data_IF_377867506558
#
_entry.id   IF_377867506558
#
_cell.length_a   1.000
_cell.length_b   1.000
_cell.length_c   1.000
_cell.angle_alpha   90.00
_cell.angle_beta   90.00
_cell.angle_gamma   90.00
#
_symmetry.space_group_name_H-M   'P 1'
#
loop_
_entity.id
_entity.type
_entity.pdbx_description
1 polymer ?
#
# COMPACT_ATOMS: atom_id res chain seq x y z
N UNK A 1 -8.65 -16.18 54.88
CA UNK A 1 -8.87 -15.32 54.20
C UNK A 1 -7.76 -14.77 53.55
N UNK A 2 -6.45 -14.63 54.08
CA UNK A 2 -5.46 -13.81 53.18
C UNK A 2 -4.68 -14.92 52.19
N UNK A 3 -4.74 -16.19 51.95
CA UNK A 3 -4.93 -17.24 50.99
C UNK A 3 -5.02 -16.54 49.56
N UNK A 4 -6.30 -16.15 50.01
CA UNK A 4 -7.64 -16.03 48.62
C UNK A 4 -6.96 -14.49 48.00
N UNK A 5 -6.78 -13.73 48.33
CA UNK A 5 -6.43 -12.33 47.90
C UNK A 5 -5.42 -12.33 47.13
N UNK A 6 -4.34 -13.13 47.65
CA UNK A 6 -3.40 -13.48 47.03
C UNK A 6 -3.34 -13.88 45.31
N UNK A 7 -3.87 -14.63 45.36
CA UNK A 7 -4.15 -15.42 44.04
C UNK A 7 -5.21 -14.54 43.19
N UNK A 8 -6.15 -13.83 43.57
CA UNK A 8 -6.76 -12.79 42.78
C UNK A 8 -6.29 -11.84 42.23
N UNK A 9 -5.23 -11.32 42.74
CA UNK A 9 -4.07 -10.38 42.24
C UNK A 9 -3.31 -11.06 41.36
N UNK A 10 -2.99 -12.08 41.44
CA UNK A 10 -2.04 -13.02 40.35
C UNK A 10 -2.33 -12.88 38.88
N UNK A 11 -3.88 -13.25 39.08
CA UNK A 11 -4.58 -13.21 37.98
C UNK A 11 -5.05 -11.86 37.43
N UNK A 12 -4.92 -11.18 37.94
CA UNK A 12 -4.92 -9.86 37.18
C UNK A 12 -3.64 -8.99 36.30
N UNK A 13 -2.71 -9.36 37.16
CA UNK A 13 -1.47 -9.38 35.99
C UNK A 13 -1.28 -9.90 34.74
N UNK A 14 -2.02 -10.75 34.55
CA UNK A 14 -1.82 -11.58 32.96
C UNK A 14 -2.54 -11.05 32.07
N UNK A 15 -3.23 -9.91 32.39
CA UNK A 15 -4.21 -9.82 31.74
C UNK A 15 -3.84 -8.34 30.33
N UNK A 16 -2.62 -8.08 30.92
CA UNK A 16 -2.29 -6.83 30.16
C UNK A 16 -0.78 -6.48 29.47
N UNK A 17 -0.67 -7.22 28.50
CA UNK A 17 0.26 -6.53 27.06
C UNK A 17 0.09 -7.08 26.36
N UNK A 18 -1.58 -7.18 25.48
CA UNK A 18 -0.99 -7.30 24.44
C UNK A 18 -0.26 -5.99 23.68
N UNK A 19 0.95 -6.13 23.26
CA UNK A 19 1.56 -5.27 22.69
C UNK A 19 1.19 -5.46 21.09
N UNK A 20 0.11 -4.73 20.61
CA UNK A 20 -0.11 -4.81 19.18
C UNK A 20 0.96 -4.43 18.62
N UNK A 21 1.92 -5.55 17.79
CA UNK A 21 2.81 -5.01 17.02
C UNK A 21 1.98 -4.65 15.89
N UNK A 22 2.36 -3.48 15.55
CA UNK A 22 1.76 -2.60 14.29
C UNK A 22 2.71 -2.63 13.20
N UNK A 23 2.05 -3.47 12.31
CA UNK A 23 2.90 -3.90 11.33
C UNK A 23 3.19 -2.19 10.46
N UNK A 24 4.07 -2.24 9.96
CA UNK A 24 4.69 -1.41 9.38
C UNK A 24 4.43 -1.11 7.91
N UNK A 25 3.44 -0.47 7.27
CA UNK A 25 2.51 -0.64 6.00
C UNK A 25 3.72 0.61 5.10
N UNK A 26 3.95 -0.47 3.65
CA UNK A 26 4.82 -0.31 3.20
C UNK A 26 3.44 0.14 1.69
N UNK A 27 2.96 1.77 1.70
CA UNK A 27 2.12 1.71 0.20
C UNK A 27 2.77 1.84 -1.07
N UNK A 28 2.04 0.83 -1.98
CA UNK A 28 2.22 1.48 -3.50
C UNK A 28 1.28 2.07 -3.93
N UNK A 29 1.22 2.05 -5.38
CA UNK A 29 0.57 2.75 -6.04
C UNK A 29 0.26 1.99 -7.38
N UNK A 30 -0.96 1.45 -7.43
CA UNK A 30 -1.31 0.77 -9.28
C UNK A 30 -1.76 1.68 -9.87
N UNK A 31 -1.07 1.86 -10.70
CA UNK A 31 -1.68 3.35 -11.54
C UNK A 31 -1.62 2.97 -12.87
N UNK A 32 -3.04 2.82 -13.25
CA UNK A 32 -3.07 2.01 -14.50
C UNK A 32 -4.48 3.19 -15.27
N UNK A 33 -4.70 2.83 -16.58
CA UNK A 33 -6.02 3.80 -17.12
C UNK A 33 -7.34 2.95 -16.66
N UNK A 34 -8.04 2.86 -15.46
CA UNK A 34 -9.12 2.21 -15.28
C UNK A 34 -10.52 2.93 -15.63
N UNK A 35 -10.75 3.76 -16.58
CA UNK A 35 -11.55 4.51 -17.33
C UNK A 35 -10.70 4.69 -18.47
N UNK A 36 -11.73 5.35 -19.77
CA UNK A 36 -11.05 5.38 -20.60
C UNK A 36 -10.50 4.80 -21.59
N UNK A 37 -9.48 4.74 -22.73
CA UNK A 37 -8.97 3.96 -24.09
C UNK A 37 -8.67 2.35 -23.22
N UNK A 38 -8.03 2.48 -22.44
CA UNK A 38 -7.37 1.16 -21.68
C UNK A 38 -8.37 0.40 -20.89
N UNK A 39 -9.62 0.82 -20.15
CA UNK A 39 -10.34 0.02 -19.31
C UNK A 39 -10.40 -1.82 -19.90
N UNK A 40 -11.20 -1.75 -21.16
CA UNK A 40 -10.91 -3.28 -21.61
C UNK A 40 -9.75 -4.40 -21.10
N UNK A 41 -8.64 -3.61 -20.59
CA UNK A 41 -7.25 -4.58 -20.66
C UNK A 41 -6.98 -4.76 -19.12
N UNK A 42 -7.02 -3.16 -18.39
CA UNK A 42 -6.71 -2.67 -17.17
C UNK A 42 -7.07 -4.41 -16.18
N UNK A 43 -8.13 -4.64 -16.06
CA UNK A 43 -8.79 -5.50 -14.87
C UNK A 43 -7.77 -6.84 -14.73
N UNK A 44 -7.18 -6.92 -16.16
CA UNK A 44 -6.42 -7.84 -15.65
C UNK A 44 -4.99 -7.67 -15.48
N UNK A 45 -4.31 -6.74 -15.84
CA UNK A 45 -3.43 -6.01 -15.41
C UNK A 45 -3.17 -5.77 -14.22
N UNK A 46 -4.24 -5.16 -13.17
CA UNK A 46 -4.35 -4.60 -12.07
C UNK A 46 -4.65 -5.99 -11.10
N UNK A 47 -5.53 -7.26 -11.38
CA UNK A 47 -5.36 -8.37 -11.25
C UNK A 47 -3.42 -8.91 -10.59
N UNK A 48 -3.12 -9.39 -11.82
CA UNK A 48 -1.71 -9.75 -11.69
C UNK A 48 -1.09 -8.81 -10.78
N UNK A 49 -1.28 -7.32 -10.63
CA UNK A 49 -0.41 -6.99 -9.66
C UNK A 49 -0.56 -7.16 -8.41
N UNK A 50 -1.68 -6.92 -8.22
CA UNK A 50 -2.65 -7.62 -6.54
C UNK A 50 -2.44 -8.73 -5.88
N UNK A 51 -1.99 -9.87 -7.03
CA UNK A 51 -1.49 -11.08 -7.02
C UNK A 51 -0.18 -10.94 -6.45
N UNK A 52 0.62 -10.21 -7.00
CA UNK A 52 2.00 -10.23 -6.56
C UNK A 52 2.36 -9.39 -5.53
N UNK A 53 1.46 -8.40 -4.95
CA UNK A 53 1.01 -8.19 -3.64
C UNK A 53 0.76 -8.87 -2.57
N UNK A 54 -0.68 -9.77 -3.08
CA UNK A 54 -0.76 -10.88 -1.95
C UNK A 54 0.45 -12.05 -1.71
N UNK A 55 1.41 -12.40 -2.84
CA UNK A 55 2.05 -13.36 -2.92
C UNK A 55 2.80 -12.88 -1.72
N UNK A 56 3.88 -11.59 -1.75
CA UNK A 56 4.85 -11.24 -1.30
C UNK A 56 4.66 -10.98 0.04
N UNK A 57 3.35 -10.51 0.50
CA UNK A 57 2.69 -10.34 1.79
C UNK A 57 2.55 -11.71 2.70
N UNK A 58 1.96 -12.95 2.06
CA UNK A 58 1.98 -14.30 1.92
C UNK A 58 3.30 -14.93 2.59
N UNK A 59 4.27 -14.86 1.75
CA UNK A 59 6.11 -15.69 1.56
C UNK A 59 6.21 -15.25 2.69
N UNK A 60 6.49 -14.24 3.81
CA UNK A 60 7.29 -13.76 4.74
C UNK A 60 8.72 -13.85 4.53
N UNK A 61 9.41 -14.08 3.29
CA UNK A 61 10.72 -13.72 2.84
C UNK A 61 10.57 -12.64 2.75
N UNK A 62 10.34 -11.34 2.25
CA UNK A 62 9.88 -10.44 1.75
C UNK A 62 9.84 -9.29 3.64
N UNK A 63 10.62 -8.41 3.53
CA UNK A 63 10.34 -7.47 4.92
C UNK A 63 10.42 -8.22 6.40
N UNK A 64 11.26 -9.28 6.13
CA UNK A 64 11.21 -10.58 7.61
C UNK A 64 10.13 -10.81 8.21
N UNK A 65 9.16 -10.54 7.30
CA UNK A 65 7.57 -10.49 7.87
C UNK A 65 6.77 -9.77 8.89
N UNK A 66 7.51 -8.18 9.15
CA UNK A 66 7.23 -7.24 10.16
C UNK A 66 6.53 -6.43 9.52
N UNK A 67 6.74 -6.19 7.97
CA UNK A 67 5.92 -5.54 7.55
C UNK A 67 4.86 -6.25 6.20
N UNK A 68 3.69 -4.82 5.86
CA UNK A 68 2.87 -5.42 5.25
C UNK A 68 3.09 -4.36 3.88
N UNK A 69 2.92 -4.72 2.56
CA UNK A 69 2.75 -3.68 1.58
C UNK A 69 1.31 -3.86 1.71
N UNK A 70 0.67 -2.98 1.41
CA UNK A 70 -0.86 -1.99 0.90
C UNK A 70 -0.74 -1.56 -0.47
N UNK A 71 -1.49 -1.44 -1.74
CA UNK A 71 -1.81 -1.48 -2.75
C UNK A 71 -2.88 -0.13 -2.85
N UNK A 72 -2.65 0.82 -3.35
CA UNK A 72 -4.00 1.88 -3.86
C UNK A 72 -4.09 1.86 -5.50
N UNK A 73 -5.35 1.49 -5.83
CA UNK A 73 -5.72 1.74 -7.55
C UNK A 73 -5.53 3.46 -7.34
N UNK A 74 -4.94 3.45 -8.70
CA UNK A 74 -4.92 4.66 -9.01
C UNK A 74 -5.24 5.70 -10.67
N UNK A 75 -6.14 5.79 -10.99
CA UNK A 75 -7.21 5.47 -12.12
C UNK A 75 -6.23 6.93 -12.82
N UNK A 76 -5.14 6.77 -13.77
CA UNK A 76 -4.71 7.81 -14.89
C UNK A 76 -5.73 8.09 -15.83
N UNK A 77 -6.84 7.33 -16.08
CA UNK A 77 -7.54 7.55 -17.77
C UNK A 77 -6.92 7.81 -18.86
N UNK A 78 -5.62 6.70 -18.94
CA UNK A 78 -4.54 7.41 -20.30
C UNK A 78 -4.54 8.70 -20.40
N UNK A 79 -5.04 9.89 -19.69
CA UNK A 79 -4.93 10.89 -20.39
C UNK A 79 -3.84 12.05 -19.16
N UNK A 80 -3.09 12.29 -20.45
CA UNK A 80 -1.56 13.42 -19.42
C UNK A 80 -2.19 14.32 -18.81
N UNK A 81 -3.56 15.29 -19.01
CA UNK A 81 -3.85 16.07 -18.04
C UNK A 81 -4.69 16.00 -16.63
N UNK A 82 -4.30 14.59 -16.74
CA UNK A 82 -4.65 13.94 -15.05
C UNK A 82 -3.49 13.45 -14.55
N UNK A 83 -2.39 14.17 -14.69
CA UNK A 83 -1.03 13.67 -13.77
C UNK A 83 -1.05 14.34 -12.73
N UNK A 84 -1.75 15.78 -12.94
CA UNK A 84 -1.21 16.46 -11.85
C UNK A 84 -2.36 15.67 -10.54
N UNK A 85 -3.54 14.96 -10.94
CA UNK A 85 -4.28 14.78 -9.76
C UNK A 85 -3.76 13.04 -9.46
N UNK A 86 -3.17 12.28 -10.52
CA UNK A 86 -2.19 11.17 -9.53
C UNK A 86 -1.44 11.95 -8.97
N UNK A 87 -0.40 12.51 -9.56
CA UNK A 87 0.94 13.08 -8.27
C UNK A 87 0.35 13.41 -7.20
N UNK A 88 -0.78 14.21 -6.80
CA UNK A 88 -1.28 14.52 -5.90
C UNK A 88 -1.43 13.20 -5.35
N UNK A 89 -2.50 12.61 -5.54
CA UNK A 89 -2.91 11.10 -5.13
C UNK A 89 -1.46 10.38 -4.41
N UNK A 90 -0.48 10.51 -5.12
CA UNK A 90 0.68 8.82 -4.93
C UNK A 90 1.40 10.02 -3.38
N UNK A 91 1.42 11.72 -3.75
CA UNK A 91 1.49 11.86 -2.28
C UNK A 91 0.80 12.16 -1.24
N UNK A 92 -0.08 12.41 -1.13
CA UNK A 92 -1.00 12.30 -0.12
C UNK A 92 -1.18 10.98 0.17
N UNK A 93 -0.75 9.82 -0.50
CA UNK A 93 -0.83 8.74 0.28
C UNK A 93 0.79 8.04 0.43
N UNK A 94 1.18 8.94 0.59
CA UNK A 94 2.78 8.15 1.10
C UNK A 94 3.34 7.22 -0.21
N UNK A 95 2.87 7.26 -1.17
CA UNK A 95 3.63 6.11 -2.06
C UNK A 95 4.48 5.81 -2.54
N UNK A 96 5.22 5.12 -2.07
CA UNK A 96 6.71 4.88 -2.06
C UNK A 96 7.04 4.31 -3.72
N UNK A 97 6.15 3.70 -4.28
CA UNK A 97 6.37 2.95 -5.87
C UNK A 97 5.26 2.76 -6.22
N UNK A 98 5.16 2.93 -7.74
CA UNK A 98 3.95 2.85 -8.35
C UNK A 98 4.73 1.86 -9.41
N UNK A 99 3.42 0.82 -9.77
CA UNK A 99 3.50 -0.18 -10.82
C UNK A 99 2.33 0.32 -12.11
N UNK A 100 2.80 0.15 -13.32
CA UNK A 100 2.18 1.29 -14.07
C UNK A 100 3.24 2.06 -14.66
N UNK A 101 2.52 3.23 -15.63
CA UNK A 101 1.24 3.15 -15.97
C UNK A 101 1.27 2.56 -17.44
N UNK A 102 0.73 1.91 -18.12
CA UNK A 102 0.39 1.08 -19.01
C UNK A 102 0.31 2.35 -20.34
N UNK A 103 0.25 3.70 -20.06
CA UNK A 103 0.48 4.52 -21.49
C UNK A 103 1.74 5.71 -21.27
N UNK A 104 2.44 5.92 -22.63
CA UNK A 104 3.69 6.33 -22.21
C UNK A 104 4.17 7.66 -21.66
N UNK A 105 2.86 9.01 -22.15
CA UNK A 105 3.15 9.98 -21.46
C UNK A 105 2.62 10.16 -20.04
N UNK A 106 2.14 9.12 -19.42
CA UNK A 106 1.58 9.20 -18.00
C UNK A 106 2.94 8.51 -17.25
N UNK A 107 3.64 7.92 -17.89
CA UNK A 107 4.64 7.45 -16.79
C UNK A 107 5.86 8.38 -16.80
N UNK A 108 5.90 9.46 -18.06
CA UNK A 108 7.24 10.07 -17.85
C UNK A 108 6.49 11.44 -16.82
N UNK A 109 5.06 11.68 -16.76
CA UNK A 109 4.65 12.69 -16.03
C UNK A 109 4.67 12.14 -13.82
N UNK A 110 4.69 11.23 -14.19
CA UNK A 110 4.68 10.30 -12.86
C UNK A 110 5.90 10.34 -12.41
N UNK A 111 7.03 10.18 -13.26
CA UNK A 111 8.73 10.52 -13.15
C UNK A 111 8.95 11.70 -12.84
N UNK A 112 8.47 12.57 -13.50
CA UNK A 112 8.83 13.76 -13.47
C UNK A 112 8.42 14.93 -12.34
N UNK A 113 6.76 14.30 -11.66
CA UNK A 113 6.49 14.99 -10.67
C UNK A 113 7.15 14.41 -9.58
N UNK A 114 7.50 12.60 -9.77
CA UNK A 114 8.22 12.36 -7.71
C UNK A 114 9.61 13.12 -8.00
N UNK A 115 10.60 13.57 -9.07
CA UNK A 115 11.92 14.37 -8.74
C UNK A 115 11.43 15.81 -8.34
N UNK A 116 10.57 16.41 -9.07
CA UNK A 116 10.35 17.69 -8.83
C UNK A 116 9.84 17.74 -7.15
N UNK A 117 9.49 17.51 -6.46
CA UNK A 117 9.02 17.36 -5.05
C UNK A 117 10.13 16.92 -4.18
N UNK A 118 11.10 16.55 -4.28
CA UNK A 118 11.88 16.41 -3.41
C UNK A 118 13.47 16.88 -3.65
N UNK A 119 12.89 18.15 -4.54
CA UNK A 119 13.81 19.58 -4.67
C UNK A 119 13.03 20.63 -3.74
#
# INVERSE_FOLDING_TARGET
MRKKILSIFFLFCFLGNQAEIQANEITIGIALGFTGPTESIVPSMASSAELAVAEANSSQIFLNGEEKINSIKIDTKCDTSNIKSVNKTINENNIVGVIGAACPGISEGILLGSVNEKN
#
